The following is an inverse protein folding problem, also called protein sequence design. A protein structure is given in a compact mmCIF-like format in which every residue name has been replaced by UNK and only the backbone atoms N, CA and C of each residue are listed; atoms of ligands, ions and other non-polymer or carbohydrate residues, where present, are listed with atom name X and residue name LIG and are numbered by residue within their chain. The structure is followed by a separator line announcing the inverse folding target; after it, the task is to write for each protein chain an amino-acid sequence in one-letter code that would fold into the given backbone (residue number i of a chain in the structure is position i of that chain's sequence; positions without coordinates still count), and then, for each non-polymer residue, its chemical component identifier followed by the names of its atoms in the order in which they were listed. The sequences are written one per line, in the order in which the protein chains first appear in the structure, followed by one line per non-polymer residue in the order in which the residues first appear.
data_IF_502173978879
#
_entry.id   IF_502173978879
#
_cell.length_a   1.000
_cell.length_b   1.000
_cell.length_c   1.000
_cell.angle_alpha   90.00
_cell.angle_beta   90.00
_cell.angle_gamma   90.00
#
_symmetry.space_group_name_H-M   'P 1'
#
loop_
_entity.id
_entity.type
_entity.pdbx_description
1 polymer ?
#
# COMPACT_ATOMS: atom_id res chain seq x y z
N UNK A 1 -14.42 -9.95 -4.12
CA UNK A 1 -15.85 -10.08 -4.78
C UNK A 1 -16.29 -8.25 -4.75
N UNK A 2 -15.63 -7.34 -3.94
CA UNK A 2 -15.82 -6.14 -3.86
C UNK A 2 -14.98 -5.11 -5.02
N UNK A 3 -14.15 -5.50 -5.06
CA UNK A 3 -13.08 -4.96 -6.06
C UNK A 3 -13.58 -5.14 -7.49
N UNK A 4 -14.14 -6.08 -8.41
CA UNK A 4 -14.20 -5.90 -9.79
C UNK A 4 -15.74 -4.68 -10.04
N UNK A 5 -16.71 -5.06 -9.18
CA UNK A 5 -17.81 -3.75 -9.06
C UNK A 5 -17.86 -2.31 -8.82
N UNK A 6 -16.26 -1.66 -8.60
CA UNK A 6 -15.97 -0.39 -8.90
C UNK A 6 -14.99 -0.29 -10.09
N UNK A 7 -14.24 -0.93 -10.87
CA UNK A 7 -13.88 -0.81 -12.21
C UNK A 7 -14.97 -1.04 -13.31
N UNK A 8 -16.32 -1.49 -12.94
CA UNK A 8 -16.96 -1.42 -14.28
C UNK A 8 -18.13 -0.22 -13.78
N UNK A 9 -18.32 0.34 -13.08
CA UNK A 9 -19.29 1.46 -12.11
C UNK A 9 -19.07 2.55 -12.95
N UNK A 10 -20.07 3.87 -13.84
CA UNK A 10 -19.68 4.36 -14.17
C UNK A 10 -18.62 5.74 -13.22
N UNK A 11 -18.92 5.43 -12.00
CA UNK A 11 -17.82 6.44 -11.12
C UNK A 11 -16.26 5.88 -11.73
N UNK A 12 -15.70 4.76 -11.96
CA UNK A 12 -14.68 4.15 -11.88
C UNK A 12 -13.99 3.94 -13.40
N UNK A 13 -14.76 4.79 -14.21
CA UNK A 13 -14.60 4.91 -15.87
C UNK A 13 -14.51 6.52 -16.05
N UNK A 14 -15.28 7.27 -14.93
CA UNK A 14 -14.90 8.85 -15.31
C UNK A 14 -14.07 9.41 -14.37
N UNK A 15 -13.61 8.40 -13.50
CA UNK A 15 -12.22 8.73 -12.42
C UNK A 15 -10.91 8.75 -13.03
N UNK A 16 -11.20 7.38 -13.69
CA UNK A 16 -9.49 7.01 -15.29
C UNK A 16 -9.64 8.35 -15.64
N UNK A 17 -10.44 8.62 -16.56
CA UNK A 17 -10.48 9.81 -17.27
C UNK A 17 -10.08 11.00 -16.66
N UNK A 18 -10.60 11.14 -15.64
CA UNK A 18 -10.39 12.61 -14.81
C UNK A 18 -8.46 12.16 -14.73
N UNK A 19 -7.87 11.14 -14.18
CA UNK A 19 -6.44 10.91 -13.95
C UNK A 19 -5.88 11.16 -15.24
N UNK A 20 -6.73 11.26 -16.22
CA UNK A 20 -5.91 11.46 -17.75
C UNK A 20 -5.67 12.30 -18.18
N UNK A 21 -6.67 13.17 -18.40
CA UNK A 21 -6.86 14.24 -18.74
C UNK A 21 -8.30 14.83 -18.47
N UNK A 22 -7.59 16.00 -17.34
CA UNK A 22 -8.77 16.92 -16.80
C UNK A 22 -9.72 17.49 -17.38
N UNK A 23 -9.11 18.60 -18.42
CA UNK A 23 -9.96 19.44 -19.33
C UNK A 23 -10.73 18.40 -20.09
N UNK A 24 -10.10 17.18 -20.73
CA UNK A 24 -11.27 16.25 -21.99
C UNK A 24 -12.41 16.01 -21.12
N UNK A 25 -12.27 15.25 -19.91
CA UNK A 25 -13.21 15.06 -18.89
C UNK A 25 -14.13 15.74 -18.65
N UNK A 26 -13.47 17.66 -18.20
CA UNK A 26 -14.71 18.48 -17.86
C UNK A 26 -15.44 19.02 -19.46
N UNK A 27 -15.33 18.60 -20.72
CA UNK A 27 -15.56 18.95 -22.15
C UNK A 27 -16.22 17.91 -22.31
N UNK A 28 -16.68 16.96 -21.33
CA UNK A 28 -17.49 15.52 -22.01
C UNK A 28 -18.35 15.57 -20.63
N UNK A 29 -18.75 16.53 -19.54
CA UNK A 29 -19.64 16.66 -19.35
C UNK A 29 -19.41 16.78 -17.69
N UNK A 30 -18.05 16.07 -17.53
CA UNK A 30 -18.23 14.93 -16.03
C UNK A 30 -17.76 16.53 -14.82
N UNK A 31 -18.70 16.71 -13.67
CA UNK A 31 -17.92 17.66 -12.94
C UNK A 31 -16.66 16.94 -12.04
N UNK A 32 -15.93 17.25 -12.56
CA UNK A 32 -15.09 16.66 -12.12
C UNK A 32 -13.87 16.95 -10.53
N UNK A 33 -14.20 18.77 -10.50
CA UNK A 33 -14.20 19.01 -8.82
C UNK A 33 -15.04 18.21 -7.88
N UNK A 34 -16.40 18.25 -8.00
CA UNK A 34 -17.15 17.30 -7.21
C UNK A 34 -17.11 15.96 -7.27
N UNK A 35 -16.32 14.95 -7.92
CA UNK A 35 -16.00 14.03 -8.12
C UNK A 35 -14.92 13.92 -7.33
N UNK A 36 -14.23 14.72 -7.23
CA UNK A 36 -12.80 14.50 -7.08
C UNK A 36 -13.30 14.57 -5.20
N UNK A 37 -14.06 16.16 -5.19
CA UNK A 37 -14.06 16.07 -3.43
C UNK A 37 -14.98 15.06 -3.35
N UNK A 38 -15.77 14.29 -3.16
CA UNK A 38 -16.78 13.03 -3.28
C UNK A 38 -15.57 12.12 -3.12
N UNK A 39 -14.29 11.88 -3.55
CA UNK A 39 -14.13 10.43 -3.07
C UNK A 39 -12.70 10.76 -2.30
N UNK A 40 -11.96 11.98 -2.29
CA UNK A 40 -11.29 12.65 -1.07
C UNK A 40 -11.68 12.52 0.41
N UNK A 41 -12.98 13.05 0.37
CA UNK A 41 -14.12 12.87 1.68
C UNK A 41 -14.25 11.39 2.22
N UNK A 42 -14.20 10.64 0.85
CA UNK A 42 -14.52 9.27 1.34
C UNK A 42 -13.08 8.13 2.03
N UNK A 43 -12.53 9.01 1.27
CA UNK A 43 -11.04 8.07 1.76
C UNK A 43 -10.43 8.66 3.11
N UNK A 44 -10.58 10.06 3.08
CA UNK A 44 -10.28 10.68 4.37
C UNK A 44 -11.16 10.53 5.61
N UNK A 45 -12.49 9.95 5.37
CA UNK A 45 -13.45 9.49 6.33
C UNK A 45 -12.80 8.01 6.54
N UNK A 46 -12.54 7.51 5.96
CA UNK A 46 -12.17 5.66 6.46
C UNK A 46 -11.00 5.95 6.73
N UNK A 47 -9.92 6.82 6.35
CA UNK A 47 -8.74 7.04 6.83
C UNK A 47 -8.79 7.38 8.60
N UNK A 48 -9.44 8.51 8.89
CA UNK A 48 -9.76 8.85 9.99
C UNK A 48 -10.49 7.86 11.01
N UNK A 49 -11.36 7.12 10.80
CA UNK A 49 -11.98 6.25 11.07
C UNK A 49 -10.61 5.28 11.28
N UNK A 50 -9.96 4.63 10.59
CA UNK A 50 -8.77 3.71 10.92
C UNK A 50 -8.01 4.47 12.19
N UNK A 51 -7.69 5.37 11.41
CA UNK A 51 -6.48 6.36 12.73
C UNK A 51 -7.23 6.27 14.03
N UNK A 52 -8.61 6.57 14.18
CA UNK A 52 -8.83 6.56 15.69
C UNK A 52 -9.43 5.04 16.49
N UNK A 53 -9.27 4.05 15.58
CA UNK A 53 -9.54 2.61 16.06
C UNK A 53 -7.95 2.44 16.40
N UNK A 54 -7.32 2.49 15.21
CA UNK A 54 -5.55 2.50 15.78
C UNK A 54 -4.95 3.03 16.94
N UNK A 55 -5.55 4.36 16.96
CA UNK A 55 -5.18 5.16 17.97
C UNK A 55 -5.84 4.80 19.43
N UNK A 56 -6.79 4.20 19.67
CA UNK A 56 -7.69 3.18 20.66
C UNK A 56 -6.34 2.19 21.14
N UNK A 57 -6.25 1.63 19.96
CA UNK A 57 -5.57 0.10 20.05
C UNK A 57 -3.77 0.31 20.60
N UNK A 58 -3.68 1.32 20.68
CA UNK A 58 -1.75 2.05 20.99
C UNK A 58 -1.89 2.26 22.54
N UNK A 59 -2.69 2.18 23.15
CA UNK A 59 -2.69 2.72 24.80
C UNK A 59 -1.77 2.19 25.18
N UNK A 60 -0.81 1.59 24.81
CA UNK A 60 0.70 1.46 25.01
C UNK A 60 1.57 2.37 24.09
N UNK A 61 2.03 2.94 25.03
CA UNK A 61 3.20 4.14 24.75
C UNK A 61 4.64 3.98 24.43
N UNK A 62 4.13 3.68 23.03
CA UNK A 62 5.36 3.21 22.30
C UNK A 62 5.49 3.99 21.02
N UNK A 63 6.11 5.12 21.38
CA UNK A 63 5.68 6.39 19.85
C UNK A 63 6.85 5.85 18.37
N UNK A 64 7.15 4.66 18.81
CA UNK A 64 8.33 4.16 17.59
C UNK A 64 7.46 3.35 16.35
N UNK A 65 5.88 3.11 16.68
CA UNK A 65 5.36 2.04 15.51
C UNK A 65 4.71 3.48 14.32
N UNK A 66 4.64 4.72 14.65
CA UNK A 66 3.69 5.72 13.98
C UNK A 66 4.48 5.95 12.70
N UNK A 67 5.72 5.50 12.31
CA UNK A 67 6.12 5.93 11.08
C UNK A 67 6.57 5.09 9.89
N UNK A 68 6.83 3.88 10.60
CA UNK A 68 7.02 2.92 9.79
C UNK A 68 6.23 1.79 9.19
N UNK A 69 4.67 2.20 9.57
CA UNK A 69 4.02 1.38 8.58
C UNK A 69 3.35 2.32 7.33
N UNK A 70 3.84 3.33 7.92
CA UNK A 70 3.15 4.91 6.83
C UNK A 70 4.24 4.66 5.63
N UNK A 71 5.58 4.36 5.91
CA UNK A 71 7.15 4.56 4.87
C UNK A 71 6.25 2.78 4.52
N UNK A 72 6.31 1.76 4.83
CA UNK A 72 5.97 0.77 4.33
C UNK A 72 5.08 0.83 3.13
N UNK A 73 3.86 1.31 3.62
CA UNK A 73 2.39 1.29 3.14
C UNK A 73 2.87 2.33 1.70
N UNK A 74 2.92 3.44 2.09
CA UNK A 74 3.74 4.10 0.75
C UNK A 74 4.84 3.38 -0.42
N UNK A 75 5.14 2.74 0.06
CA UNK A 75 6.53 1.98 -1.13
C UNK A 75 5.42 0.84 -1.53
N UNK A 76 4.91 0.27 -0.76
CA UNK A 76 3.52 -0.48 -1.09
C UNK A 76 2.84 -0.54 -2.41
N UNK A 77 2.27 0.69 -2.28
CA UNK A 77 1.39 1.50 -3.01
C UNK A 77 2.54 2.20 -4.69
N UNK A 78 3.62 2.32 -4.26
CA UNK A 78 4.27 2.74 -5.17
C UNK A 78 4.69 1.05 -6.28
N UNK A 79 5.53 -0.10 -5.22
CA UNK A 79 5.74 -1.21 -6.14
C UNK A 79 4.37 -1.72 -6.58
N UNK A 80 3.43 -1.44 -6.00
CA UNK A 80 2.03 -1.82 -7.03
C UNK A 80 1.80 -1.49 -7.91
N UNK A 81 2.45 -0.53 -8.29
CA UNK A 81 2.33 -0.22 -9.96
C UNK A 81 0.69 1.15 -9.68
N UNK A 82 0.73 1.94 -8.60
CA UNK A 82 0.19 2.66 -8.51
C UNK A 82 0.75 4.72 -9.39
N UNK A 83 0.16 4.74 -10.11
CA UNK A 83 0.88 6.14 -10.73
C UNK A 83 0.53 6.89 -9.90
N UNK A 84 1.14 8.37 -9.90
CA UNK A 84 1.43 9.45 -8.63
C UNK A 84 1.29 10.17 -9.39
N UNK A 85 0.96 10.39 -11.32
CA UNK A 85 0.62 11.80 -11.87
C UNK A 85 -1.12 11.15 -12.51
N UNK A 86 -1.80 10.08 -11.89
CA UNK A 86 -2.70 9.72 -11.93
C UNK A 86 -2.81 9.09 -13.08
N UNK A 87 -4.54 8.31 -12.93
CA UNK A 87 -5.06 7.99 -14.20
C UNK A 87 -4.90 6.47 -14.71
N UNK A 88 -3.49 6.10 -14.08
CA UNK A 88 -3.21 4.74 -14.35
C UNK A 88 -3.03 3.70 -12.73
N UNK A 89 -3.66 2.50 -12.63
CA UNK A 89 -2.95 2.11 -11.68
C UNK A 89 -4.12 0.75 -11.10
N UNK A 90 -3.65 -0.39 -10.77
CA UNK A 90 -4.45 -1.85 -10.52
C UNK A 90 -4.61 -1.48 -8.87
N UNK A 91 -5.80 -2.18 -8.24
CA UNK A 91 -5.96 -2.41 -6.67
C UNK A 91 -5.27 -4.02 -7.03
N UNK A 92 -5.48 -5.10 -7.52
CA UNK A 92 -4.69 -6.06 -7.80
C UNK A 92 -3.11 -6.14 -7.12
N UNK A 93 -2.40 -5.06 -8.02
CA UNK A 93 -1.23 -4.93 -8.11
C UNK A 93 -0.41 -4.27 -6.55
N UNK A 94 -1.57 -3.54 -6.37
CA UNK A 94 -1.40 -3.18 -4.62
C UNK A 94 -1.68 -3.96 -3.60
N UNK A 95 -3.02 -4.82 -3.75
CA UNK A 95 -2.92 -5.70 -2.49
C UNK A 95 -1.40 -6.95 -2.98
N UNK A 96 -1.52 -7.23 -3.62
CA UNK A 96 -0.44 -8.42 -3.68
C UNK A 96 0.74 -7.73 -3.07
N UNK A 97 1.06 -6.80 -3.43
CA UNK A 97 2.03 -6.46 -2.56
C UNK A 97 1.98 -6.28 -0.94
N UNK A 98 1.02 -5.96 -0.79
CA UNK A 98 0.28 -5.50 0.97
C UNK A 98 0.67 -6.67 1.63
N UNK A 99 -0.26 -7.55 0.66
CA UNK A 99 0.05 -9.26 1.32
C UNK A 99 1.68 -9.69 1.16
N UNK A 100 2.42 -9.53 0.43
CA UNK A 100 3.97 -10.17 0.20
C UNK A 100 4.62 -8.92 1.45
N UNK A 101 4.26 -8.03 1.68
CA UNK A 101 4.74 -7.49 3.22
C UNK A 101 4.70 -8.15 4.50
N UNK A 102 3.03 -8.19 4.65
CA UNK A 102 3.08 -8.66 5.50
C UNK A 102 2.79 -10.01 6.48
N UNK A 103 3.44 -11.05 4.99
CA UNK A 103 3.06 -12.44 5.40
C UNK A 103 4.63 -12.67 5.60
N UNK A 104 5.13 -12.96 7.12
CA UNK A 104 5.95 -13.50 7.97
C UNK A 104 6.24 -15.35 6.97
N UNK A 105 6.44 -15.31 6.22
CA UNK A 105 6.02 -16.73 5.35
C UNK A 105 7.10 -17.48 5.17
N UNK A 106 7.76 -16.77 3.84
CA UNK A 106 8.49 -17.76 3.08
C UNK A 106 10.05 -18.21 3.85
N UNK A 107 10.35 -17.14 4.48
CA UNK A 107 11.47 -17.76 5.26
C UNK A 107 11.59 -19.12 6.39
N UNK A 108 10.85 -19.47 6.80
CA UNK A 108 10.35 -20.40 7.55
C UNK A 108 10.15 -21.30 7.30
N UNK A 109 9.58 -21.61 5.28
CA UNK A 109 9.36 -22.74 4.99
C UNK A 109 10.38 -23.19 4.31
N UNK A 110 11.79 -22.36 3.91
CA UNK A 110 13.03 -22.86 3.34
C UNK A 110 13.95 -23.68 4.25
N UNK A 111 13.90 -24.97 4.59
CA UNK A 111 14.89 -25.75 5.18
C UNK A 111 16.09 -24.97 5.05
N UNK A 112 17.15 -24.52 6.03
CA UNK A 112 18.24 -24.15 5.97
C UNK A 112 19.35 -25.50 5.32
N UNK A 113 18.77 -25.37 3.81
CA UNK A 113 19.74 -26.38 3.06
C UNK A 113 21.41 -25.16 2.84
N UNK A 114 22.53 -25.90 3.87
CA UNK A 114 23.58 -25.21 3.76
C UNK A 114 23.53 -24.10 4.35
N UNK A 115 23.45 -23.41 5.58
CA UNK A 115 24.92 -22.84 6.28
C UNK A 115 25.88 -23.81 6.34
N UNK A 116 27.41 -23.98 5.44
CA UNK A 116 28.71 -24.61 6.11
C UNK A 116 28.47 -23.68 7.43
N UNK A 117 29.05 -24.86 8.35
CA UNK A 117 29.41 -24.96 9.38
C UNK A 117 31.00 -25.27 9.00
N UNK A 118 31.76 -23.65 9.43
CA UNK A 118 33.25 -23.52 9.26
C UNK A 118 33.25 -24.08 10.94
N UNK A 119 34.17 -25.29 11.42
CA UNK A 119 34.45 -25.79 12.18
C UNK A 119 35.59 -24.66 12.76
N UNK A 120 36.01 -24.57 13.89
CA UNK A 120 37.26 -24.13 14.74
C UNK A 120 38.24 -23.43 13.84
N UNK A 121 38.40 -21.89 14.19
CA UNK A 121 39.29 -21.33 14.24
C UNK A 121 40.08 -20.88 15.89
N UNK A 122 40.69 -22.10 16.71
CA UNK A 122 41.35 -21.71 17.39
C UNK A 122 42.53 -22.04 16.83
N UNK A 123 43.32 -20.51 16.48
CA UNK A 123 44.18 -20.03 16.17
C UNK A 123 44.27 -18.67 16.36
N UNK A 124 44.23 -18.51 17.42
CA UNK A 124 45.06 -16.96 18.22
C UNK A 124 45.18 -17.63 19.01
N UNK A 125 46.60 -17.96 19.21
CA UNK A 125 47.62 -18.16 19.28
C UNK A 125 48.39 -16.37 19.84
N UNK A 126 48.55 -16.78 21.18
CA UNK A 126 49.78 -16.49 22.07
C UNK A 126 50.71 -16.17 21.17
N UNK A 127 50.62 -14.97 21.03
CA UNK A 127 51.77 -13.76 21.86
C UNK A 127 51.53 -12.74 22.52
#
# INVERSE_FOLDING_TARGET
MAGLVRWFTRLGRELRAVGGDRRATRVAGVAVERRLAGIFTASGTLAALGGALLSYSFASANPAPGLQPLILAAVAALLGGVSLAGGRGTAAGLLAVIVAIESPGLHKLLPRRGAPSHPDSRAEVTE
#
